data_IF_425628639178
#
_entry.id   IF_425628639178
#
_cell.length_a   1.000
_cell.length_b   1.000
_cell.length_c   1.000
_cell.angle_alpha   90.00
_cell.angle_beta   90.00
_cell.angle_gamma   90.00
#
_symmetry.space_group_name_H-M   'P 1'
#
loop_
_entity.id
_entity.type
_entity.pdbx_description
1 polymer ?
#
# COMPACT_ATOMS: atom_id res chain seq x y z
N UNK A 1 -25.72 -26.96 7.34
CA UNK A 1 -25.45 -27.95 5.98
C UNK A 1 -24.62 -26.82 4.90
N UNK A 2 -23.11 -27.25 4.03
CA UNK A 2 -22.89 -26.76 3.11
C UNK A 2 -23.40 -26.95 2.33
N UNK A 3 -23.50 -25.53 1.02
CA UNK A 3 -24.47 -25.19 0.21
C UNK A 3 -23.24 -25.31 -1.07
N UNK A 4 -24.17 -25.39 -2.30
CA UNK A 4 -23.10 -25.94 -3.23
C UNK A 4 -21.78 -24.51 -3.59
N UNK A 5 -22.52 -23.02 -3.45
CA UNK A 5 -22.20 -21.98 -3.20
C UNK A 5 -20.78 -22.22 -2.60
N UNK A 6 -20.55 -22.56 -0.89
CA UNK A 6 -19.84 -23.29 0.25
C UNK A 6 -18.35 -24.15 -0.99
N UNK A 7 -18.63 -25.11 -1.58
CA UNK A 7 -18.24 -25.85 -1.77
C UNK A 7 -17.03 -25.13 -2.94
N UNK A 8 -18.06 -24.39 -3.90
CA UNK A 8 -16.80 -23.35 -5.23
C UNK A 8 -16.39 -22.54 -3.73
N UNK A 9 -16.63 -22.08 -3.24
CA UNK A 9 -15.79 -20.89 -2.78
C UNK A 9 -14.96 -21.51 -2.02
N UNK A 10 -14.46 -22.73 -1.55
CA UNK A 10 -13.75 -23.62 -0.78
C UNK A 10 -12.65 -24.38 -2.33
N UNK A 11 -13.28 -24.58 -2.88
CA UNK A 11 -12.46 -25.07 -4.17
C UNK A 11 -11.50 -23.81 -5.01
N UNK A 12 -12.20 -22.88 -4.84
CA UNK A 12 -11.43 -21.66 -5.73
C UNK A 12 -10.35 -20.91 -4.44
N UNK A 13 -10.37 -20.94 -3.01
CA UNK A 13 -9.42 -20.60 -2.15
C UNK A 13 -8.28 -21.63 -1.99
N UNK A 14 -8.52 -22.71 -1.91
CA UNK A 14 -7.72 -24.10 -2.46
C UNK A 14 -6.88 -23.68 -3.55
N UNK A 15 -7.23 -23.52 -4.78
CA UNK A 15 -6.74 -22.99 -5.81
C UNK A 15 -5.63 -21.73 -5.91
N UNK A 16 -6.29 -20.65 -5.28
CA UNK A 16 -5.45 -19.40 -4.89
C UNK A 16 -4.39 -20.04 -4.21
N UNK A 17 -4.77 -20.53 -3.14
CA UNK A 17 -3.82 -20.46 -2.36
C UNK A 17 -2.56 -21.70 -1.80
N UNK A 18 -3.11 -22.65 -2.50
CA UNK A 18 -2.44 -23.99 -2.82
C UNK A 18 -1.22 -23.85 -3.27
N UNK A 19 -0.77 -24.70 -3.44
CA UNK A 19 1.23 -24.59 -4.13
C UNK A 19 0.98 -24.65 -5.89
N UNK A 20 1.59 -23.31 -6.38
CA UNK A 20 1.68 -23.17 -7.16
C UNK A 20 0.47 -21.72 -7.47
N UNK A 21 -0.49 -21.44 -6.72
CA UNK A 21 -1.53 -20.75 -6.78
C UNK A 21 -1.25 -19.37 -6.61
N UNK A 22 -2.17 -18.31 -7.17
CA UNK A 22 -1.28 -16.98 -6.89
C UNK A 22 -1.51 -16.19 -5.72
N UNK A 23 -1.94 -16.57 -4.49
CA UNK A 23 -1.78 -16.58 -3.22
C UNK A 23 -1.13 -17.21 -2.27
N UNK A 24 -0.41 -18.54 -2.99
CA UNK A 24 0.56 -19.58 -2.62
C UNK A 24 0.57 -19.12 -0.98
N UNK A 25 0.74 -19.96 0.27
CA UNK A 25 1.24 -19.37 1.07
C UNK A 25 2.47 -19.83 1.33
N UNK A 26 3.44 -19.00 1.91
CA UNK A 26 4.87 -19.24 2.70
C UNK A 26 4.85 -19.06 4.06
N UNK A 27 6.23 -18.77 5.04
CA UNK A 27 6.00 -18.15 6.14
C UNK A 27 7.32 -17.22 5.67
N UNK A 28 7.35 -16.59 7.40
CA UNK A 28 8.52 -15.15 7.54
C UNK A 28 8.39 -15.25 8.83
N UNK A 29 9.57 -15.60 9.73
CA UNK A 29 10.20 -14.88 10.83
C UNK A 29 9.92 -13.83 11.17
N UNK A 30 9.53 -13.12 12.03
CA UNK A 30 9.63 -11.92 12.27
C UNK A 30 9.77 -12.17 14.10
N UNK A 31 10.45 -11.54 14.95
CA UNK A 31 10.80 -11.45 16.37
C UNK A 31 10.74 -12.57 17.05
N UNK A 32 11.13 -13.70 16.33
CA UNK A 32 11.06 -15.22 16.87
C UNK A 32 9.95 -15.84 16.83
N UNK A 33 8.89 -15.36 16.37
CA UNK A 33 7.52 -15.61 15.81
C UNK A 33 7.37 -15.98 14.12
N UNK A 34 7.09 -17.00 13.46
CA UNK A 34 6.19 -17.52 12.51
C UNK A 34 4.82 -16.74 12.20
N UNK A 35 5.29 -16.41 10.86
CA UNK A 35 3.57 -15.90 10.33
C UNK A 35 3.51 -16.41 9.07
N UNK A 36 2.01 -16.74 8.53
CA UNK A 36 1.73 -16.91 7.06
C UNK A 36 1.81 -15.52 6.65
N UNK A 37 2.35 -15.52 5.32
CA UNK A 37 2.60 -14.72 4.18
C UNK A 37 2.10 -15.34 2.87
N UNK A 38 1.90 -14.20 1.80
CA UNK A 38 1.85 -14.55 0.59
C UNK A 38 3.48 -14.46 0.13
N UNK A 39 3.58 -15.54 -0.37
CA UNK A 39 4.89 -16.39 -0.86
C UNK A 39 5.45 -15.22 -1.80
N UNK A 40 5.03 -14.99 -3.16
CA UNK A 40 5.14 -14.10 -3.95
C UNK A 40 4.53 -12.43 -3.86
N UNK A 41 4.23 -12.20 -2.70
CA UNK A 41 4.12 -10.53 -2.28
C UNK A 41 5.55 -10.18 -1.89
N UNK A 42 5.70 -8.83 -2.97
CA UNK A 42 6.79 -7.86 -2.40
C UNK A 42 7.01 -7.72 -0.88
N UNK A 43 8.31 -7.50 -0.74
CA UNK A 43 9.07 -7.52 0.66
C UNK A 43 8.17 -5.95 1.09
N UNK A 44 8.03 -5.19 0.52
CA UNK A 44 7.08 -4.26 1.16
C UNK A 44 6.43 -3.37 0.34
N UNK A 45 5.65 -2.66 0.63
CA UNK A 45 4.45 -2.10 -0.13
C UNK A 45 4.79 -1.08 -1.18
N UNK A 46 5.93 0.02 -0.60
CA UNK A 46 6.52 0.60 -2.07
C UNK A 46 6.54 0.14 -3.01
N UNK A 47 7.22 -1.15 -3.28
CA UNK A 47 7.46 -2.03 -4.54
C UNK A 47 5.92 -2.36 -5.06
N UNK A 48 5.12 -2.59 -4.51
CA UNK A 48 3.53 -3.49 -4.72
C UNK A 48 3.36 -2.31 -5.37
N UNK A 49 3.31 -1.25 -4.90
CA UNK A 49 3.01 0.76 -5.61
C UNK A 49 3.17 0.64 -6.93
N UNK A 50 4.78 0.38 -7.08
CA UNK A 50 5.65 1.04 -7.97
C UNK A 50 4.94 0.10 -9.09
N UNK A 51 4.95 -1.02 -8.85
CA UNK A 51 4.94 -2.51 -9.82
C UNK A 51 3.43 -1.77 -10.48
N UNK A 52 2.26 -1.92 -9.51
CA UNK A 52 1.44 -1.60 -10.54
C UNK A 52 1.17 -0.24 -10.96
N UNK A 53 1.93 1.04 -10.15
CA UNK A 53 2.12 2.33 -11.14
C UNK A 53 2.61 2.28 -12.45
N UNK A 54 3.36 1.25 -12.98
CA UNK A 54 3.99 0.77 -14.15
C UNK A 54 3.15 0.39 -14.90
N UNK A 55 2.47 -0.43 -14.53
CA UNK A 55 1.75 -1.44 -15.27
C UNK A 55 0.38 -0.98 -15.98
N UNK A 56 0.05 -0.07 -14.98
CA UNK A 56 -0.78 0.72 -15.09
C UNK A 56 -1.03 2.28 -15.61
N UNK A 57 0.09 2.66 -15.73
CA UNK A 57 0.59 3.89 -16.02
C UNK A 57 -0.11 4.87 -16.18
N UNK A 58 -0.67 4.75 -17.64
CA UNK A 58 -1.82 5.83 -18.40
C UNK A 58 -3.62 5.75 -17.88
N UNK A 59 -3.58 4.43 -17.00
CA UNK A 59 -5.09 4.47 -16.65
C UNK A 59 -5.21 5.68 -15.23
N UNK A 60 -6.27 5.74 -15.19
CA UNK A 60 -6.99 6.45 -14.16
C UNK A 60 -6.75 5.89 -13.08
N UNK A 61 -6.17 6.76 -11.89
CA UNK A 61 -6.17 6.16 -10.44
C UNK A 61 -6.93 6.43 -9.39
N UNK A 62 -6.49 7.62 -9.45
CA UNK A 62 -7.74 8.70 -8.23
C UNK A 62 -8.42 10.01 -8.89
N UNK A 63 -9.51 9.62 -8.72
CA UNK A 63 -10.89 10.74 -9.26
C UNK A 63 -11.22 11.30 -8.08
N UNK A 64 -11.06 12.94 -7.95
CA UNK A 64 -11.51 13.64 -6.82
C UNK A 64 -12.35 14.88 -7.57
N UNK A 65 -13.54 15.25 -7.30
CA UNK A 65 -14.53 15.83 -8.24
C UNK A 65 -13.88 15.55 -10.08
N UNK A 66 -13.93 17.06 -10.31
CA UNK A 66 -13.20 16.72 -11.76
C UNK A 66 -11.69 16.23 -11.95
N UNK A 67 -11.17 16.87 -10.94
CA UNK A 67 -9.46 16.06 -10.98
C UNK A 67 -9.62 14.50 -11.31
N UNK A 68 -8.72 14.33 -12.35
CA UNK A 68 -8.15 12.86 -12.62
C UNK A 68 -6.78 12.65 -12.53
N UNK A 69 -6.33 11.89 -11.71
CA UNK A 69 -4.74 11.04 -11.25
C UNK A 69 -4.41 10.03 -12.24
N UNK A 70 -3.61 10.00 -13.42
CA UNK A 70 -2.87 8.54 -13.34
C UNK A 70 -1.88 7.75 -12.28
N UNK A 71 -1.95 6.35 -12.76
CA UNK A 71 -1.06 5.33 -11.68
C UNK A 71 0.31 6.26 -12.15
N UNK A 72 1.19 6.91 -13.33
CA UNK A 72 2.08 7.22 -13.76
C UNK A 72 2.49 8.91 -12.42
N UNK A 73 0.74 9.60 -12.37
CA UNK A 73 1.52 11.08 -12.01
C UNK A 73 1.12 10.58 -10.52
N UNK A 74 0.11 10.14 -10.23
CA UNK A 74 0.65 9.62 -8.63
C UNK A 74 1.59 8.92 -8.05
N UNK A 75 2.05 7.88 -8.77
CA UNK A 75 3.14 7.86 -8.47
C UNK A 75 4.85 9.00 -8.52
N UNK A 76 4.92 9.49 -9.43
CA UNK A 76 5.79 10.71 -9.87
C UNK A 76 5.81 11.47 -8.89
N UNK A 77 4.65 12.27 -8.10
CA UNK A 77 4.36 12.99 -7.31
C UNK A 77 4.58 12.29 -6.01
N UNK A 78 4.27 11.03 -5.69
CA UNK A 78 5.12 10.35 -4.19
C UNK A 78 6.23 10.15 -4.36
N UNK A 79 7.43 9.88 -5.05
CA UNK A 79 8.36 9.85 -5.58
C UNK A 79 9.01 11.11 -4.91
N UNK A 80 8.51 12.87 -5.27
CA UNK A 80 8.58 14.24 -5.08
C UNK A 80 8.78 14.10 -3.67
N UNK A 81 7.52 13.44 -3.20
CA UNK A 81 7.56 13.95 -1.06
C UNK A 81 8.13 13.06 -1.00
N UNK A 82 8.44 11.79 -1.36
CA UNK A 82 9.48 11.09 -0.74
C UNK A 82 11.31 11.74 -0.96
N UNK A 83 11.44 12.21 -2.03
CA UNK A 83 12.72 12.85 -2.24
C UNK A 83 12.71 13.97 -1.25
N UNK A 84 12.06 14.99 -0.53
CA UNK A 84 12.08 16.05 0.24
C UNK A 84 11.92 15.23 1.14
N UNK A 85 11.08 14.70 1.87
CA UNK A 85 10.96 13.92 3.74
C UNK A 85 12.58 13.83 3.11
N UNK A 86 13.04 13.53 2.79
CA UNK A 86 14.74 12.80 2.73
C UNK A 86 15.93 13.71 2.95
N UNK A 87 15.55 14.02 1.82
CA UNK A 87 16.67 15.62 1.70
C UNK A 87 16.43 16.74 2.58
N UNK A 88 15.14 17.19 2.72
CA UNK A 88 14.73 18.76 3.33
C UNK A 88 14.52 18.17 5.02
N UNK A 89 13.58 16.94 5.35
CA UNK A 89 13.45 16.40 6.32
C UNK A 89 14.16 15.74 6.94
N UNK A 90 15.27 14.79 6.41
CA UNK A 90 15.78 14.13 6.64
C UNK A 90 15.37 12.65 7.50
N UNK A 91 13.78 12.24 7.19
CA UNK A 91 13.45 11.20 7.61
C UNK A 91 14.09 10.06 7.13
N UNK A 92 14.22 9.07 8.54
CA UNK A 92 15.02 8.02 8.32
C UNK A 92 14.40 6.76 8.37
N UNK A 93 14.78 5.36 8.22
CA UNK A 93 13.80 4.34 7.79
C UNK A 93 13.46 4.17 9.40
N UNK A 94 12.25 4.09 9.65
CA UNK A 94 11.35 3.83 10.71
C UNK A 94 10.94 4.91 11.61
N UNK A 95 11.11 6.29 11.20
CA UNK A 95 10.71 7.46 11.42
C UNK A 95 9.08 7.49 11.39
N UNK A 96 8.36 8.00 12.38
CA UNK A 96 6.92 8.15 12.45
C UNK A 96 6.81 9.82 11.46
N UNK A 97 6.10 9.71 10.53
CA UNK A 97 5.16 10.88 9.99
C UNK A 97 4.32 11.42 10.16
N UNK A 98 3.05 12.01 10.48
CA UNK A 98 2.04 12.16 10.88
C UNK A 98 1.13 12.67 9.79
N UNK A 99 0.18 12.10 9.30
CA UNK A 99 -0.97 12.69 7.84
C UNK A 99 -2.33 13.12 8.84
N UNK A 100 -2.24 14.78 8.79
CA UNK A 100 -3.67 14.96 9.66
C UNK A 100 -4.33 16.07 8.41
N UNK A 101 -4.80 15.17 7.90
CA UNK A 101 -5.55 15.41 6.40
C UNK A 101 -6.50 14.94 6.11
N UNK A 102 -7.81 15.51 5.36
CA UNK A 102 -9.27 14.45 4.79
C UNK A 102 -8.50 13.70 3.86
N UNK A 103 -9.48 13.02 3.38
CA UNK A 103 -9.52 12.30 2.13
C UNK A 103 -8.75 13.01 1.14
N UNK A 104 -8.58 12.95 0.18
CA UNK A 104 -8.02 13.60 -1.05
C UNK A 104 -7.14 12.86 -2.24
N UNK A 105 -6.72 13.11 -3.19
CA UNK A 105 -5.31 12.38 -3.89
C UNK A 105 -4.35 12.75 -3.21
N UNK A 106 -4.40 14.18 -2.62
CA UNK A 106 -2.70 14.21 -1.95
C UNK A 106 -2.44 13.27 -0.58
N UNK A 107 -3.74 13.17 0.10
CA UNK A 107 -3.33 11.67 1.15
C UNK A 107 -2.71 10.82 0.51
N UNK A 108 -2.96 10.18 -0.38
CA UNK A 108 -2.57 8.76 -1.02
C UNK A 108 -1.48 9.41 -1.52
N UNK A 109 -0.95 10.30 -2.10
CA UNK A 109 0.58 10.38 -2.55
C UNK A 109 1.33 10.85 -1.30
N UNK A 110 1.03 11.55 -0.11
CA UNK A 110 1.79 11.51 0.92
C UNK A 110 1.71 10.51 1.40
N UNK A 111 0.57 9.65 1.76
CA UNK A 111 0.99 8.03 2.61
C UNK A 111 2.11 7.43 1.55
N UNK A 112 1.94 7.19 0.67
CA UNK A 112 3.00 6.50 -0.51
C UNK A 112 4.62 6.88 -0.10
N UNK A 113 4.56 8.56 -0.18
CA UNK A 113 5.84 9.19 -0.16
C UNK A 113 6.08 8.75 1.10
N UNK A 114 5.65 9.06 1.93
CA UNK A 114 6.26 8.50 3.61
C UNK A 114 6.73 7.05 3.41
N UNK A 115 6.06 6.11 2.65
CA UNK A 115 6.33 4.71 2.97
C UNK A 115 7.33 4.65 1.98
N UNK A 116 7.77 5.60 1.09
CA UNK A 116 8.70 5.23 -0.49
C UNK A 116 10.03 5.62 0.58
N UNK A 117 10.09 7.15 1.45
CA UNK A 117 10.95 7.36 2.22
C UNK A 117 11.70 6.29 3.11
N UNK A 118 10.90 5.61 3.48
CA UNK A 118 11.36 4.61 4.86
C UNK A 118 10.53 4.81 5.88
N UNK A 119 9.87 5.88 5.99
CA UNK A 119 9.20 6.31 7.04
C UNK A 119 8.40 5.33 7.57
N UNK A 120 7.25 5.69 8.92
CA UNK A 120 5.75 4.79 9.53
C UNK A 120 4.84 6.53 9.04
N UNK A 121 4.03 6.17 8.29
CA UNK A 121 2.56 6.62 8.12
C UNK A 121 2.16 6.92 8.99
N UNK A 122 2.32 8.14 10.30
CA UNK A 122 0.82 7.59 11.37
C UNK A 122 -0.24 8.42 11.02
N UNK A 123 -1.38 7.76 10.51
CA UNK A 123 -2.18 8.37 10.63
C UNK A 123 -3.22 9.44 11.70
N UNK A 124 -3.65 10.75 11.60
CA UNK A 124 -4.09 11.51 12.59
C UNK A 124 -5.83 11.56 11.92
N UNK A 125 -6.70 11.60 13.16
CA UNK A 125 -8.03 12.37 12.79
C UNK A 125 -7.93 13.83 12.14
N UNK A 126 -8.40 13.72 10.99
CA UNK A 126 -8.72 14.68 10.07
C UNK A 126 -9.51 15.93 11.10
N UNK A 127 -10.53 15.83 12.02
CA UNK A 127 -11.66 15.92 12.96
C UNK A 127 -11.16 16.45 14.22
N UNK A 128 -10.00 15.83 14.70
CA UNK A 128 -9.43 16.65 16.07
C UNK A 128 -9.49 18.11 16.00
N UNK A 129 -9.97 18.94 16.59
CA UNK A 129 -10.08 19.93 17.12
C UNK A 129 -8.59 20.14 18.77
N UNK A 130 -8.11 21.60 18.28
CA UNK A 130 -7.12 21.29 19.34
C UNK A 130 -7.91 21.88 20.87
N UNK A 131 -8.27 21.23 21.76
CA UNK A 131 -8.85 21.81 22.72
C UNK A 131 -7.73 23.18 24.07
#
# INVERSE_FOLDING_TARGET
>A
MRTTLDGRMDATMAALTGPGGMLALGEAERGGRRYPIIAAAPPALPHYFAHYCHEHADKTFLVAGDERLTFAAVYAAARTVAGALVATHRVAKGDRVGIAMRNSPSWIVLYMGILMAGGVATLLNGWWQAE
#
